data_IF_001538615356
#
_entry.id   IF_001538615356
#
_cell.length_a   1.000
_cell.length_b   1.000
_cell.length_c   1.000
_cell.angle_alpha   90.00
_cell.angle_beta   90.00
_cell.angle_gamma   90.00
#
_symmetry.space_group_name_H-M   'P 1'
#
loop_
_entity.id
_entity.type
_entity.pdbx_description
1 polymer ?
#
# COMPACT_ATOMS: atom_id res chain seq x y z
N UNK A 1 -41.14 10.31 9.30
CA UNK A 1 -40.12 10.14 10.44
C UNK A 1 -39.84 8.63 10.16
N UNK A 2 -38.60 8.76 9.47
CA UNK A 2 -37.90 7.59 9.55
C UNK A 2 -36.50 7.30 10.10
N UNK A 3 -36.98 5.75 10.66
CA UNK A 3 -36.53 5.78 11.93
C UNK A 3 -34.42 4.91 11.32
N UNK A 4 -34.11 5.86 12.10
CA UNK A 4 -32.03 5.59 11.66
C UNK A 4 -32.22 3.86 11.97
N UNK A 5 -31.75 4.02 11.34
CA UNK A 5 -31.22 2.35 10.81
C UNK A 5 -30.20 1.98 12.12
N UNK A 6 -30.27 0.80 13.26
CA UNK A 6 -29.06 0.64 13.98
C UNK A 6 -27.52 0.84 13.52
N UNK A 7 -26.80 1.27 14.54
CA UNK A 7 -25.39 1.23 14.13
C UNK A 7 -25.12 0.06 14.02
N UNK A 8 -23.95 -0.87 13.57
CA UNK A 8 -23.86 -2.39 13.79
C UNK A 8 -22.85 -2.76 15.00
N UNK A 9 -23.46 -3.67 15.44
CA UNK A 9 -23.00 -3.96 16.60
C UNK A 9 -21.91 -4.22 17.15
N UNK A 10 -20.57 -3.73 16.24
CA UNK A 10 -19.37 -3.85 16.49
C UNK A 10 -18.84 -3.24 17.11
N UNK A 11 -19.65 -1.38 16.85
CA UNK A 11 -18.92 -0.12 17.78
C UNK A 11 -18.77 -0.06 19.13
N UNK A 12 -19.63 -1.17 20.06
CA UNK A 12 -20.10 -0.91 21.46
C UNK A 12 -19.27 -1.88 22.57
N UNK A 13 -18.29 -2.66 21.98
CA UNK A 13 -17.22 -3.34 22.30
C UNK A 13 -15.47 -2.65 22.44
N UNK A 14 -15.62 -1.52 21.48
CA UNK A 14 -14.68 -0.94 21.38
C UNK A 14 -13.81 0.42 21.91
N UNK A 15 -14.29 0.08 22.89
CA UNK A 15 -13.59 1.78 24.19
C UNK A 15 -12.73 2.01 24.82
N UNK A 16 -11.99 0.86 23.90
CA UNK A 16 -10.17 0.52 24.65
C UNK A 16 -9.52 1.91 23.44
N UNK A 17 -8.26 2.47 24.26
CA UNK A 17 -7.47 3.18 23.48
C UNK A 17 -6.94 2.87 22.34
N UNK A 18 -7.57 2.70 21.36
CA UNK A 18 -7.00 2.92 19.99
C UNK A 18 -5.54 3.76 19.92
N UNK A 19 -4.19 2.88 19.81
CA UNK A 19 -3.47 3.65 19.19
C UNK A 19 -2.98 3.44 17.34
N UNK A 20 -2.66 5.04 17.07
CA UNK A 20 -2.99 5.02 15.85
C UNK A 20 -2.38 3.76 14.92
N UNK A 21 -2.71 3.79 13.68
CA UNK A 21 -1.95 2.47 13.07
C UNK A 21 -0.33 2.58 12.38
N UNK A 22 0.03 1.63 12.55
CA UNK A 22 1.72 2.18 12.19
C UNK A 22 2.10 2.94 10.54
N UNK A 23 2.58 3.80 11.30
CA UNK A 23 3.08 5.25 10.25
C UNK A 23 3.98 4.60 9.12
N UNK A 24 4.93 5.15 8.49
CA UNK A 24 5.55 4.42 6.90
C UNK A 24 7.28 4.79 7.98
N UNK A 25 7.43 5.59 8.77
CA UNK A 25 8.07 5.29 9.79
C UNK A 25 8.72 4.60 10.30
N UNK A 26 7.98 3.70 10.80
CA UNK A 26 7.68 2.79 12.12
C UNK A 26 9.03 1.54 11.54
N UNK A 27 9.83 1.40 12.12
CA UNK A 27 11.09 0.18 11.82
C UNK A 27 9.87 -0.94 11.74
N UNK A 28 9.97 -1.49 10.83
CA UNK A 28 9.37 -3.12 10.48
C UNK A 28 10.30 -4.04 11.41
N UNK A 29 9.63 -5.16 11.62
CA UNK A 29 10.02 -6.65 11.84
C UNK A 29 10.30 -7.45 11.05
N UNK A 30 9.77 -7.41 9.91
CA UNK A 30 9.50 -8.45 9.10
C UNK A 30 8.95 -7.72 7.90
N UNK A 31 9.55 -8.12 6.37
CA UNK A 31 8.31 -8.42 5.56
C UNK A 31 7.98 -9.42 4.78
N UNK A 32 7.13 -9.51 4.31
CA UNK A 32 5.94 -10.34 3.89
C UNK A 32 6.07 -9.85 2.27
N UNK A 33 5.96 -11.11 1.48
CA UNK A 33 5.63 -11.23 0.00
C UNK A 33 4.62 -12.30 -0.67
N UNK A 34 4.24 -12.45 -1.76
CA UNK A 34 3.63 -13.34 -2.23
C UNK A 34 4.32 -14.06 -3.23
N UNK A 35 4.12 -15.22 -3.66
CA UNK A 35 5.06 -15.98 -4.81
C UNK A 35 3.46 -16.28 -5.88
N UNK A 36 3.29 -15.72 -6.62
CA UNK A 36 1.82 -16.35 -7.44
C UNK A 36 2.78 -17.48 -7.73
N UNK A 37 1.56 -18.21 -7.72
CA UNK A 37 1.27 -19.77 -8.99
C UNK A 37 0.33 -19.61 -9.95
N UNK A 38 -0.19 -18.31 -10.10
CA UNK A 38 -0.65 -18.04 -11.42
C UNK A 38 -0.67 -16.71 -12.21
N UNK A 39 -0.59 -16.25 -12.77
CA UNK A 39 -0.62 -15.21 -14.07
C UNK A 39 -2.01 -14.89 -14.43
N UNK A 40 -3.09 -13.64 -14.25
CA UNK A 40 -4.09 -13.24 -15.39
C UNK A 40 -3.53 -13.62 -16.92
N UNK A 41 -2.20 -13.41 -16.87
CA UNK A 41 -1.75 -13.16 -18.42
C UNK A 41 -0.25 -14.08 -18.36
N UNK A 42 -0.84 -15.84 -18.47
CA UNK A 42 -0.08 -16.74 -18.20
C UNK A 42 1.23 -16.60 -18.71
N UNK A 43 2.05 -15.67 -19.92
CA UNK A 43 3.28 -15.54 -20.23
C UNK A 43 4.11 -14.66 -19.57
N UNK A 44 3.56 -13.73 -18.53
CA UNK A 44 3.95 -12.82 -17.41
C UNK A 44 4.46 -13.47 -15.99
N UNK A 45 3.84 -15.03 -16.34
CA UNK A 45 4.21 -15.43 -14.83
C UNK A 45 5.54 -15.63 -14.11
N UNK A 46 6.25 -15.61 -14.85
CA UNK A 46 8.10 -16.23 -14.81
C UNK A 46 8.09 -15.10 -14.27
N UNK A 47 8.43 -13.70 -15.18
CA UNK A 47 9.18 -12.76 -14.68
C UNK A 47 8.72 -12.04 -13.81
N UNK A 48 7.09 -12.28 -13.25
CA UNK A 48 6.60 -11.81 -12.36
C UNK A 48 6.92 -12.60 -10.66
N UNK A 49 7.28 -13.99 -10.94
CA UNK A 49 8.24 -14.79 -10.07
C UNK A 49 9.53 -14.48 -9.67
N UNK A 50 10.48 -14.07 -10.91
CA UNK A 50 11.79 -13.78 -10.79
C UNK A 50 11.74 -11.90 -10.32
N UNK A 51 11.00 -11.16 -10.43
CA UNK A 51 10.72 -10.00 -9.66
C UNK A 51 10.05 -10.10 -8.06
N UNK A 52 9.24 -11.49 -7.32
CA UNK A 52 8.95 -11.57 -6.22
C UNK A 52 10.05 -11.44 -5.46
N UNK A 53 11.00 -12.84 -6.44
CA UNK A 53 12.11 -13.69 -5.65
C UNK A 53 13.41 -12.87 -5.13
N UNK A 54 13.73 -11.66 -6.71
CA UNK A 54 14.81 -10.82 -6.54
C UNK A 54 14.42 -9.70 -5.45
N UNK A 55 13.37 -9.36 -5.26
CA UNK A 55 12.58 -8.26 -4.25
C UNK A 55 12.90 -9.25 -2.91
N UNK A 56 12.56 -10.28 -2.77
CA UNK A 56 13.04 -11.12 -1.67
C UNK A 56 14.11 -11.40 -1.06
N UNK A 57 15.09 -11.44 -1.81
CA UNK A 57 16.25 -11.45 -1.84
C UNK A 57 16.84 -10.46 -1.12
N UNK A 58 16.79 -9.20 -1.95
CA UNK A 58 17.09 -7.88 -2.06
C UNK A 58 16.89 -6.92 -0.32
N UNK A 59 15.53 -7.59 -0.15
CA UNK A 59 14.65 -7.32 1.67
C UNK A 59 15.82 -8.37 2.87
N UNK A 60 15.65 -9.54 2.21
CA UNK A 60 16.60 -10.12 3.56
C UNK A 60 17.75 -9.77 3.74
N UNK A 61 18.38 -9.00 3.16
CA UNK A 61 19.90 -8.28 3.57
C UNK A 61 19.39 -7.53 4.43
N UNK A 62 18.42 -7.17 5.01
CA UNK A 62 18.40 -5.99 6.17
C UNK A 62 17.09 -6.79 6.98
N UNK A 63 15.86 -7.62 6.70
CA UNK A 63 14.66 -7.96 8.02
C UNK A 63 14.96 -9.01 7.12
N UNK A 64 14.22 -9.70 7.96
CA UNK A 64 13.31 -11.17 7.93
C UNK A 64 12.60 -11.16 7.48
N UNK A 65 12.79 -12.32 6.18
CA UNK A 65 11.44 -12.21 5.22
C UNK A 65 10.39 -13.58 5.31
N UNK A 66 9.41 -13.31 4.44
CA UNK A 66 8.08 -14.66 4.98
C UNK A 66 7.81 -14.12 3.01
N UNK A 67 8.20 -15.00 2.84
CA UNK A 67 7.13 -15.45 1.23
C UNK A 67 6.05 -15.99 1.45
N UNK A 68 4.51 -16.13 1.24
CA UNK A 68 3.84 -16.91 1.09
C UNK A 68 3.28 -17.54 -0.29
N UNK A 69 3.14 -18.61 -0.43
CA UNK A 69 2.80 -19.38 -1.73
C UNK A 69 2.08 -20.84 -1.79
N UNK A 70 1.32 -20.88 -2.68
CA UNK A 70 0.29 -21.65 -2.76
C UNK A 70 0.14 -22.59 -2.21
N UNK A 71 -0.52 -23.48 -1.48
CA UNK A 71 -0.32 -24.70 -1.40
C UNK A 71 -0.25 -25.89 -2.69
N UNK A 72 -0.50 -25.25 -4.05
CA UNK A 72 -0.20 -26.49 -4.57
C UNK A 72 0.95 -26.17 -5.96
N UNK A 73 1.56 -25.03 -5.88
CA UNK A 73 2.63 -24.56 -5.62
C UNK A 73 4.00 -25.32 -5.71
N UNK A 74 4.04 -26.75 -5.68
CA UNK A 74 5.29 -27.68 -6.22
C UNK A 74 6.63 -27.18 -6.02
N UNK A 75 6.66 -25.86 -7.10
CA UNK A 75 8.03 -25.46 -7.46
C UNK A 75 8.05 -24.35 -6.74
N UNK A 76 7.66 -23.73 -5.61
CA UNK A 76 7.64 -22.72 -4.84
C UNK A 76 8.88 -23.02 -4.44
N UNK A 77 9.31 -23.84 -3.18
CA UNK A 77 10.59 -24.13 -2.05
C UNK A 77 12.01 -24.59 -3.43
N UNK A 78 11.99 -24.75 -4.48
CA UNK A 78 12.90 -24.03 -5.41
C UNK A 78 13.68 -23.07 -5.77
N UNK A 79 12.23 -21.75 -5.82
CA UNK A 79 12.59 -20.97 -6.22
C UNK A 79 12.91 -19.38 -5.37
N UNK A 80 12.28 -19.78 -3.81
CA UNK A 80 12.61 -19.13 -2.80
C UNK A 80 13.94 -19.32 -2.27
N UNK A 81 14.93 -18.21 -2.02
CA UNK A 81 15.74 -18.46 -1.63
C UNK A 81 16.04 -18.81 0.02
N UNK A 82 17.29 -20.01 0.24
CA UNK A 82 17.14 -20.54 1.75
C UNK A 82 17.15 -19.63 2.70
N UNK A 83 17.11 -18.27 2.62
CA UNK A 83 17.28 -17.36 3.99
C UNK A 83 15.92 -16.58 4.47
N UNK A 84 15.32 -17.30 3.53
CA UNK A 84 13.95 -16.86 2.82
C UNK A 84 12.82 -17.71 3.80
N UNK A 85 12.05 -17.40 4.50
CA UNK A 85 11.27 -18.38 5.53
C UNK A 85 9.76 -18.46 4.18
N UNK A 86 9.50 -19.49 3.85
CA UNK A 86 8.33 -19.75 2.87
C UNK A 86 6.91 -20.82 4.08
N UNK A 87 5.64 -20.12 3.44
CA UNK A 87 4.66 -20.09 4.37
C UNK A 87 3.85 -20.93 3.05
N UNK A 88 3.02 -21.97 3.14
CA UNK A 88 1.85 -22.34 2.63
C UNK A 88 0.79 -21.92 2.69
N UNK A 89 0.29 -21.10 1.94
CA UNK A 89 -1.41 -20.64 1.62
C UNK A 89 -1.84 -20.00 0.81
N UNK A 90 -3.46 -20.26 0.66
CA UNK A 90 -4.32 -20.33 -0.45
C UNK A 90 -4.60 -18.78 -0.81
N UNK A 91 -3.05 -18.21 -1.12
CA UNK A 91 -2.67 -16.94 -1.86
C UNK A 91 -2.88 -17.27 -3.76
N UNK A 92 -3.10 -16.15 -3.82
CA UNK A 92 -2.74 -15.77 -5.37
C UNK A 92 -2.16 -14.50 -6.07
N UNK A 93 -2.20 -13.31 -5.46
CA UNK A 93 -1.95 -12.09 -6.05
C UNK A 93 -0.94 -11.71 -5.21
N UNK A 94 0.28 -11.36 -5.92
CA UNK A 94 1.39 -10.67 -5.52
C UNK A 94 0.84 -9.03 -4.46
N UNK A 95 0.10 -8.68 -4.83
CA UNK A 95 -0.34 -7.45 -4.61
C UNK A 95 -0.76 -7.51 -2.56
N UNK A 96 0.52 -8.02 -2.25
CA UNK A 96 0.34 -8.39 -0.45
C UNK A 96 0.24 -6.97 0.44
N UNK A 97 0.83 -6.15 -0.17
CA UNK A 97 0.92 -4.65 0.35
C UNK A 97 -0.51 -3.87 0.08
N UNK A 98 -1.27 -4.24 -0.95
CA UNK A 98 -2.38 -3.70 -0.68
C UNK A 98 -3.78 -4.73 0.24
N UNK A 99 -3.71 -5.94 -0.24
CA UNK A 99 -4.50 -7.37 -0.02
C UNK A 99 -4.07 -7.68 1.82
N UNK A 100 -2.93 -7.40 2.05
CA UNK A 100 -2.73 -7.90 3.25
C UNK A 100 -3.43 -7.18 4.62
N UNK A 101 -3.14 -7.38 6.03
CA UNK A 101 -3.30 -6.82 7.13
C UNK A 101 -3.26 -5.76 7.35
N UNK A 102 -4.02 -4.23 8.14
CA UNK A 102 -3.05 -3.29 7.92
C UNK A 102 -2.95 -3.59 9.43
N UNK A 103 -1.82 -3.02 10.16
CA UNK A 103 -1.22 -2.94 11.45
C UNK A 103 -1.71 -2.13 12.62
N UNK A 104 -2.04 -2.72 13.69
CA UNK A 104 -2.56 -1.52 14.78
C UNK A 104 -2.28 -1.78 15.93
N UNK A 105 -1.57 -0.89 17.00
CA UNK A 105 -1.22 -1.04 17.99
C UNK A 105 -1.99 -1.27 19.25
N UNK A 106 -2.11 -2.14 20.10
CA UNK A 106 -3.32 -2.06 20.92
C UNK A 106 -2.18 -2.05 22.30
N UNK A 107 -3.42 -1.86 23.77
CA UNK A 107 -2.39 -1.90 24.94
C UNK A 107 -1.91 -3.53 25.48
N UNK A 108 -2.44 -4.54 24.16
CA UNK A 108 -2.26 -5.85 25.13
C UNK A 108 -1.51 -6.53 23.39
N UNK A 109 -0.77 -5.03 22.66
CA UNK A 109 0.39 -5.41 21.47
C UNK A 109 -0.22 -5.46 20.68
N UNK A 110 0.48 -5.64 19.42
CA UNK A 110 0.13 -5.85 17.72
C UNK A 110 -0.79 -6.87 17.53
N UNK A 111 -1.90 -6.39 16.73
CA UNK A 111 -3.15 -6.79 16.04
C UNK A 111 -3.33 -6.67 14.54
N UNK A 112 -4.14 -7.07 14.11
CA UNK A 112 -4.17 -7.25 12.57
C UNK A 112 -5.28 -7.25 11.92
N UNK A 113 -6.08 -5.90 11.26
CA UNK A 113 -6.95 -5.47 10.69
C UNK A 113 -7.24 -6.34 8.70
N UNK A 114 -7.80 -6.98 8.93
CA UNK A 114 -8.34 -7.80 7.50
C UNK A 114 -9.39 -7.28 7.06
N UNK A 115 -9.25 -6.64 6.07
CA UNK A 115 -10.21 -5.07 5.47
C UNK A 115 -11.24 -6.39 4.42
N UNK A 116 -12.37 -6.44 4.48
CA UNK A 116 -13.41 -7.19 3.33
C UNK A 116 -12.60 -6.92 2.25
N UNK A 117 -12.62 -8.08 1.46
CA UNK A 117 -12.49 -8.44 0.00
C UNK A 117 -13.55 -7.73 -1.09
N UNK A 118 -13.30 -6.52 -2.28
CA UNK A 118 -14.06 -6.77 -2.77
C UNK A 118 -13.90 -7.53 -4.19
N UNK A 119 -13.91 -9.02 -3.94
CA UNK A 119 -13.53 -9.58 -4.74
C UNK A 119 -14.63 -9.86 -6.38
N UNK A 120 -13.81 -9.75 -6.91
CA UNK A 120 -15.16 -9.73 -8.08
C UNK A 120 -15.54 -8.49 -8.62
N UNK A 121 -14.70 -7.28 -7.89
CA UNK A 121 -15.06 -6.20 -8.76
C UNK A 121 -13.93 -5.10 -8.99
N UNK A 122 -13.16 -5.75 -8.27
CA UNK A 122 -11.69 -5.57 -8.57
C UNK A 122 -10.77 -5.72 -8.71
N UNK A 123 -10.86 -7.11 -9.58
CA UNK A 123 -10.13 -8.28 -10.47
C UNK A 123 -9.53 -9.35 -9.37
N UNK A 124 -9.31 -8.44 -8.05
CA UNK A 124 -8.52 -9.78 -7.28
C UNK A 124 -9.61 -10.92 -6.82
N UNK A 125 -9.09 -11.93 -6.95
CA UNK A 125 -9.96 -12.99 -6.86
C UNK A 125 -10.08 -13.31 -5.27
N UNK A 126 -11.16 -14.43 -4.85
CA UNK A 126 -11.01 -15.11 -3.41
C UNK A 126 -10.19 -15.06 -2.45
N UNK A 127 -8.86 -15.34 -3.50
CA UNK A 127 -7.69 -16.32 -2.92
C UNK A 127 -7.30 -14.87 -2.00
N UNK A 128 -7.38 -13.12 -2.71
CA UNK A 128 -7.02 -12.29 -2.09
C UNK A 128 -7.19 -11.80 -0.81
N UNK A 129 -8.18 -12.36 -0.20
CA UNK A 129 -9.38 -12.74 1.07
C UNK A 129 -8.42 -12.96 1.94
N UNK A 130 -7.81 -14.52 1.71
CA UNK A 130 -7.50 -15.42 2.83
C UNK A 130 -5.69 -14.43 3.30
N UNK A 131 -5.28 -13.94 2.38
CA UNK A 131 -3.82 -13.26 2.26
C UNK A 131 -3.70 -12.67 3.51
N UNK A 132 -4.65 -11.74 4.32
CA UNK A 132 -4.39 -11.12 5.79
C UNK A 132 -4.81 -12.12 6.71
N UNK A 133 -5.53 -13.13 6.60
CA UNK A 133 -5.96 -14.19 7.61
C UNK A 133 -4.20 -14.86 7.85
N UNK A 134 -3.94 -15.40 6.57
CA UNK A 134 -2.70 -16.06 6.77
C UNK A 134 -1.47 -15.46 7.15
N UNK A 135 -1.27 -14.15 7.23
CA UNK A 135 -0.41 -13.53 7.73
C UNK A 135 -0.64 -13.26 8.98
N UNK A 136 -1.81 -13.16 9.09
CA UNK A 136 -2.17 -12.70 11.04
C UNK A 136 -1.62 -14.30 11.63
N UNK A 137 -2.64 -15.14 11.23
CA UNK A 137 -1.94 -16.82 11.59
C UNK A 137 -0.71 -16.50 11.76
N UNK A 138 0.25 -16.38 11.41
CA UNK A 138 1.56 -16.89 11.03
C UNK A 138 2.33 -15.75 12.20
N UNK A 139 2.08 -15.08 11.80
CA UNK A 139 2.59 -13.86 13.18
C UNK A 139 1.94 -13.97 14.43
N UNK A 140 0.44 -14.78 14.66
CA UNK A 140 0.27 -15.24 15.98
C UNK A 140 -0.63 -13.57 16.23
N UNK A 141 -1.19 -13.26 15.46
CA UNK A 141 -1.89 -11.87 15.81
C UNK A 141 -3.19 -11.74 15.90
N UNK A 142 -4.24 -11.53 16.97
CA UNK A 142 -5.38 -11.10 16.48
C UNK A 142 -6.08 -10.77 15.07
N UNK A 143 -7.04 -10.53 15.07
CA UNK A 143 -7.14 -10.49 13.53
C UNK A 143 -8.99 -9.80 13.77
N UNK A 144 -9.14 -8.79 13.40
CA UNK A 144 -10.76 -7.98 13.70
C UNK A 144 -10.49 -7.92 11.71
N UNK A 145 -11.58 -8.58 11.69
CA UNK A 145 -12.76 -8.42 10.22
C UNK A 145 -13.57 -7.17 10.29
N UNK A 146 -13.44 -6.17 9.99
CA UNK A 146 -14.67 -5.12 9.72
C UNK A 146 -15.20 -5.60 8.45
N UNK A 147 -16.66 -4.91 8.32
CA UNK A 147 -17.62 -4.88 7.37
C UNK A 147 -16.66 -4.08 6.40
N UNK A 148 -16.32 -2.86 6.40
CA UNK A 148 -16.03 -2.03 5.33
C UNK A 148 -14.73 -2.70 5.15
N UNK A 149 -15.06 -2.43 3.24
CA UNK A 149 -13.80 -2.74 2.40
C UNK A 149 -12.81 -1.43 2.37
N UNK A 150 -11.87 -1.23 2.49
CA UNK A 150 -11.07 -0.09 2.61
C UNK A 150 -9.24 -0.39 2.74
N UNK A 151 -8.80 -1.53 0.96
CA UNK A 151 -7.81 -2.12 0.90
C UNK A 151 -6.58 -0.77 1.15
N UNK A 152 -5.43 -1.68 1.69
CA UNK A 152 -4.09 -0.78 1.61
C UNK A 152 -3.75 0.14 0.54
N UNK A 153 -3.92 0.06 -0.36
CA UNK A 153 -3.42 0.84 -1.58
C UNK A 153 -5.07 1.94 -1.51
N UNK A 154 -5.81 2.01 -0.78
CA UNK A 154 -7.34 3.11 -0.85
C UNK A 154 -6.67 4.31 -0.03
N UNK A 155 -5.58 4.10 0.84
CA UNK A 155 -5.38 5.44 2.12
C UNK A 155 -3.99 5.37 2.00
N UNK A 156 -3.08 6.25 2.82
CA UNK A 156 -2.36 6.27 3.51
C UNK A 156 -2.04 6.96 4.54
N UNK A 157 -1.29 6.97 5.62
CA UNK A 157 -1.62 7.58 7.13
C UNK A 157 0.27 8.08 7.33
N UNK A 158 0.11 9.17 7.97
CA UNK A 158 1.35 9.46 8.86
C UNK A 158 1.94 8.65 10.21
N UNK A 159 0.66 7.67 10.39
CA UNK A 159 1.12 7.00 12.07
C UNK A 159 0.40 8.33 13.21
N UNK A 160 0.10 9.51 12.63
CA UNK A 160 -0.02 10.65 14.13
C UNK A 160 -1.50 10.50 14.28
N UNK A 161 -2.42 9.52 13.15
CA UNK A 161 -3.68 10.07 13.50
C UNK A 161 -4.62 10.45 12.41
N UNK A 162 -3.41 10.96 10.87
CA UNK A 162 -4.18 11.34 9.93
C UNK A 162 -4.22 10.02 8.96
N UNK A 163 -5.47 10.83 7.63
CA UNK A 163 -5.09 9.77 6.82
C UNK A 163 -5.43 10.46 5.51
N UNK A 164 -4.91 10.09 4.17
CA UNK A 164 -5.44 10.57 2.82
C UNK A 164 -6.26 9.71 2.50
N UNK A 165 -7.26 9.59 1.89
CA UNK A 165 -7.95 8.32 1.45
C UNK A 165 -8.51 8.14 -0.22
N UNK A 166 -8.31 7.70 -0.93
CA UNK A 166 -9.40 7.80 -2.31
C UNK A 166 -10.49 7.49 -1.85
N UNK A 167 -11.36 7.96 -2.55
CA UNK A 167 -12.92 8.72 -2.30
C UNK A 167 -13.55 7.21 -3.12
N UNK A 168 -13.03 7.32 -4.38
CA UNK A 168 -13.72 6.03 -4.93
C UNK A 168 -13.93 4.84 -4.77
N UNK A 169 -12.50 3.98 -4.45
CA UNK A 169 -12.97 2.44 -3.56
C UNK A 169 -13.60 2.21 -2.48
N UNK A 170 -13.67 2.96 -1.62
CA UNK A 170 -13.98 3.60 -0.37
C UNK A 170 -15.04 3.85 -0.10
N UNK A 171 -15.76 4.96 -1.00
CA UNK A 171 -17.49 5.32 -1.08
C UNK A 171 -18.04 4.30 -2.63
N UNK A 172 -17.55 3.83 -3.06
CA UNK A 172 -18.30 3.00 -4.05
C UNK A 172 -19.41 2.42 -3.63
N UNK A 173 -20.17 2.62 -3.87
CA UNK A 173 -22.20 1.82 -3.40
C UNK A 173 -21.78 0.44 -3.87
N UNK A 174 -20.92 0.09 -5.05
CA UNK A 174 -20.94 -1.41 -5.10
C UNK A 174 -20.10 -2.38 -4.53
N UNK A 175 -19.22 -1.92 -3.78
CA UNK A 175 -18.24 -2.05 -3.15
C UNK A 175 -18.56 -2.06 -1.71
N UNK A 176 -19.16 -1.12 -0.79
CA UNK A 176 -19.54 -0.39 0.19
C UNK A 176 -20.64 -0.38 0.32
N UNK A 177 -22.06 -0.13 -0.34
CA UNK A 177 -23.77 -0.09 -0.28
C UNK A 177 -23.25 1.18 0.33
N UNK A 178 -24.34 1.47 1.25
CA UNK A 178 -24.40 2.83 1.33
C UNK A 178 -23.73 3.92 2.75
N UNK A 179 -22.38 3.57 2.67
CA UNK A 179 -21.22 4.25 3.53
C UNK A 179 -21.14 5.50 3.57
N UNK A 180 -21.11 6.36 4.35
CA UNK A 180 -21.11 7.47 4.05
C UNK A 180 -19.76 8.12 4.31
N UNK A 181 -18.91 9.67 3.92
CA UNK A 181 -17.97 9.36 4.37
C UNK A 181 -17.86 9.60 6.00
N UNK A 182 -18.69 10.18 6.68
CA UNK A 182 -18.63 10.04 8.12
C UNK A 182 -19.09 8.58 9.15
N UNK A 183 -19.31 7.76 8.44
CA UNK A 183 -19.18 6.68 9.13
C UNK A 183 -18.28 6.24 8.51
N UNK A 184 -17.31 6.05 7.19
CA UNK A 184 -16.10 5.18 7.44
C UNK A 184 -15.16 6.21 7.83
N UNK A 185 -15.09 7.15 8.30
CA UNK A 185 -13.70 8.09 9.26
C UNK A 185 -14.44 7.47 10.60
N UNK A 186 -15.72 7.12 10.88
CA UNK A 186 -15.71 6.52 12.60
C UNK A 186 -15.31 5.44 12.19
N UNK A 187 -15.68 4.17 11.43
CA UNK A 187 -14.65 3.11 11.91
C UNK A 187 -12.89 3.31 11.22
N UNK A 188 -12.46 4.51 10.44
CA UNK A 188 -11.17 4.45 10.97
C UNK A 188 -10.46 5.06 11.89
N UNK A 189 -11.40 5.90 12.59
CA UNK A 189 -11.19 6.27 14.01
C UNK A 189 -11.46 4.90 15.26
N UNK A 190 -12.41 4.47 14.93
CA UNK A 190 -12.21 2.79 16.14
C UNK A 190 -11.60 1.70 15.65
N UNK A 191 -11.44 1.50 14.45
CA UNK A 191 -10.01 0.82 14.23
C UNK A 191 -8.73 0.73 14.39
N UNK A 192 -8.25 2.05 13.75
CA UNK A 192 -7.24 2.59 13.20
C UNK A 192 -6.08 3.66 14.03
N UNK A 193 -7.28 4.49 14.79
CA UNK A 193 -6.70 5.33 15.70
C UNK A 193 -6.87 6.94 14.76
N UNK A 194 -7.45 6.69 13.54
CA UNK A 194 -7.48 8.33 12.48
C UNK A 194 -8.64 8.67 12.93
N UNK A 195 -8.07 9.95 12.93
CA UNK A 195 -9.18 11.02 13.52
C UNK A 195 -9.19 12.15 12.64
N UNK A 196 -8.73 12.29 11.72
CA UNK A 196 -8.25 13.25 10.79
C UNK A 196 -8.48 12.74 9.04
N UNK A 197 -9.53 12.10 8.85
CA UNK A 197 -9.49 11.71 7.24
C UNK A 197 -9.80 12.72 5.94
N UNK A 198 -9.06 12.78 5.15
CA UNK A 198 -8.73 13.98 4.31
C UNK A 198 -8.65 13.26 2.79
N UNK A 199 -9.87 13.56 2.17
CA UNK A 199 -10.56 13.34 0.98
C UNK A 199 -10.12 13.07 -0.31
N UNK A 200 -9.36 12.60 -1.07
CA UNK A 200 -8.43 13.34 -2.18
C UNK A 200 -9.22 12.90 -3.38
N UNK A 201 -10.02 13.66 -4.58
CA UNK A 201 -10.81 12.90 -5.86
C UNK A 201 -9.62 11.77 -6.26
N UNK A 202 -10.45 10.77 -6.75
CA UNK A 202 -9.82 9.91 -8.01
C UNK A 202 -8.98 9.84 -8.65
N UNK A 203 -8.39 8.99 -8.95
CA UNK A 203 -6.86 9.11 -9.31
C UNK A 203 -7.30 8.70 -11.37
N UNK A 204 -6.63 9.46 -12.40
CA UNK A 204 -7.46 9.71 -13.41
C UNK A 204 -7.64 8.39 -14.24
N UNK A 205 -7.21 7.40 -13.69
CA UNK A 205 -7.44 6.04 -14.22
C UNK A 205 -7.56 5.02 -13.28
N UNK A 206 -8.08 4.41 -13.25
CA UNK A 206 -8.65 2.91 -12.24
C UNK A 206 -7.43 2.39 -13.08
N UNK A 207 -6.79 1.75 -11.58
CA UNK A 207 -5.87 0.94 -11.81
C UNK A 207 -6.51 -0.98 -12.67
N UNK A 208 -5.92 -0.54 -14.19
CA UNK A 208 -6.50 -1.51 -14.74
C UNK A 208 -5.62 -2.94 -14.95
N UNK A 209 -4.47 -3.13 -14.13
CA UNK A 209 -3.23 -3.92 -14.10
C UNK A 209 -3.98 -5.24 -14.22
N UNK A 210 -2.89 -6.03 -14.67
CA UNK A 210 -3.72 -7.73 -14.76
C UNK A 210 -4.37 -8.29 -13.67
N UNK A 211 -3.72 -7.72 -12.43
CA UNK A 211 -4.22 -8.00 -11.19
C UNK A 211 -5.57 -7.26 -10.18
N UNK A 212 -5.75 -6.20 -11.21
CA UNK A 212 -6.75 -5.16 -11.07
C UNK A 212 -6.82 -4.75 -9.34
N UNK A 213 -7.98 -3.72 -9.53
CA UNK A 213 -7.84 -3.02 -8.24
C UNK A 213 -7.90 -1.29 -8.39
N UNK A 214 -8.74 -0.75 -7.65
CA UNK A 214 -8.51 0.54 -7.28
C UNK A 214 -7.84 1.12 -6.30
N UNK A 215 -6.69 2.11 -6.46
CA UNK A 215 -5.92 3.06 -6.05
C UNK A 215 -4.87 2.16 -5.80
N UNK A 216 -3.84 2.56 -6.27
CA UNK A 216 -2.32 3.16 -5.67
C UNK A 216 -1.96 4.47 -5.02
N UNK A 217 -2.68 4.79 -4.25
CA UNK A 217 -2.16 6.36 -3.44
C UNK A 217 -1.22 6.39 -2.98
N UNK A 218 -0.65 4.97 -2.46
CA UNK A 218 1.14 5.43 -2.00
C UNK A 218 2.03 5.46 -3.17
N UNK A 219 1.33 5.83 -4.60
CA UNK A 219 2.18 6.10 -5.41
C UNK A 219 2.20 7.61 -5.93
N UNK A 220 0.72 8.05 -5.48
CA UNK A 220 0.46 9.54 -5.57
C UNK A 220 0.34 10.53 -4.31
N UNK A 221 0.85 10.18 -3.44
CA UNK A 221 0.62 11.07 -2.04
C UNK A 221 1.51 10.24 -1.02
N UNK A 222 2.29 10.63 -0.58
CA UNK A 222 3.30 9.99 1.16
C UNK A 222 2.70 10.73 2.10
N UNK A 223 2.46 10.75 2.89
CA UNK A 223 2.12 11.61 4.60
C UNK A 223 3.60 10.72 5.17
N UNK A 224 3.69 11.88 5.66
CA UNK A 224 5.01 11.71 6.87
C UNK A 224 4.67 12.43 7.69
N UNK A 225 5.43 12.26 9.53
CA UNK A 225 4.94 12.65 10.63
C UNK A 225 5.41 14.24 10.31
N UNK A 226 4.80 15.03 11.87
CA UNK A 226 5.21 16.29 11.82
C UNK A 226 4.51 17.27 10.60
N UNK A 227 3.47 16.80 9.72
CA UNK A 227 2.55 17.42 9.22
C UNK A 227 3.25 17.81 7.86
N UNK A 228 4.06 16.51 7.23
CA UNK A 228 4.79 16.41 6.20
C UNK A 228 4.14 15.83 5.19
N UNK A 229 4.10 15.90 3.76
CA UNK A 229 3.23 15.30 2.79
C UNK A 229 4.35 15.49 1.36
N UNK A 230 4.28 14.51 0.76
CA UNK A 230 5.02 14.59 -0.70
C UNK A 230 3.47 14.44 -1.67
N UNK A 231 3.61 15.09 -2.81
CA UNK A 231 2.72 14.46 -3.73
C UNK A 231 3.77 14.32 -5.39
N UNK A 232 3.04 13.18 -6.18
CA UNK A 232 3.68 12.41 -7.33
C UNK A 232 3.63 13.95 -8.21
N UNK A 233 4.35 14.46 -8.78
CA UNK A 233 4.09 15.76 -9.51
C UNK A 233 5.14 15.43 -11.05
N UNK A 234 3.94 15.89 -11.84
CA UNK A 234 3.99 15.97 -13.60
C UNK A 234 3.67 17.45 -13.97
N UNK A 235 5.20 18.21 -14.05
CA UNK A 235 4.84 19.42 -14.86
C UNK A 235 4.41 20.05 -16.03
N UNK A 236 4.48 19.02 -16.96
CA UNK A 236 3.41 19.23 -17.96
C UNK A 236 2.10 19.04 -17.81
N UNK A 237 1.37 20.24 -18.02
CA UNK A 237 0.10 20.14 -17.55
C UNK A 237 -0.80 19.29 -18.58
N UNK A 238 -0.25 18.93 -19.79
CA UNK A 238 -0.87 18.05 -20.98
C UNK A 238 -0.53 16.79 -20.60
N UNK A 239 0.00 16.46 -19.71
CA UNK A 239 0.35 14.86 -19.12
C UNK A 239 -0.51 14.49 -18.56
N UNK A 240 -1.49 13.17 -18.83
CA UNK A 240 -2.29 12.78 -18.38
C UNK A 240 -2.67 12.71 -16.57
N UNK A 241 -1.27 12.60 -16.15
CA UNK A 241 -1.58 12.52 -14.75
C UNK A 241 -1.08 13.97 -13.89
N UNK A 242 -1.24 14.99 -14.86
CA UNK A 242 -1.21 16.44 -14.08
C UNK A 242 -2.66 17.15 -13.60
N UNK A 243 -4.13 16.74 -14.05
CA UNK A 243 -4.86 16.94 -13.18
C UNK A 243 -5.32 16.39 -11.76
N UNK A 244 -4.96 15.11 -11.90
CA UNK A 244 -4.78 14.29 -10.20
C UNK A 244 -3.63 14.88 -9.64
N UNK A 245 -2.57 15.18 -10.10
CA UNK A 245 -1.28 15.25 -9.19
C UNK A 245 -1.70 16.94 -8.47
N UNK A 246 -2.18 17.87 -9.93
CA UNK A 246 -2.30 19.43 -9.32
C UNK A 246 -3.79 19.43 -8.11
N UNK A 247 -4.72 18.25 -8.56
CA UNK A 247 -6.29 18.89 -7.39
C UNK A 247 -5.80 17.92 -6.37
N UNK A 248 -4.55 17.08 -6.22
CA UNK A 248 -4.18 16.64 -4.64
C UNK A 248 -3.40 17.43 -4.18
N UNK A 249 -2.69 18.09 -5.13
CA UNK A 249 -1.43 18.76 -4.27
C UNK A 249 -2.23 20.39 -4.05
N UNK A 250 -3.04 20.92 -4.21
CA UNK A 250 -4.39 21.87 -4.32
C UNK A 250 -4.72 21.95 -2.64
N UNK A 251 -5.70 20.33 -2.84
CA UNK A 251 -6.56 20.09 -1.76
C UNK A 251 -5.49 19.97 -0.02
N UNK A 252 -4.48 19.05 -0.03
CA UNK A 252 -3.47 18.96 0.60
C UNK A 252 -3.20 20.27 0.99
N UNK A 253 -2.37 21.46 0.63
CA UNK A 253 -2.27 22.50 0.29
C UNK A 253 -3.02 23.70 1.41
N UNK A 254 -4.55 23.33 1.11
CA UNK A 254 -5.59 23.25 2.44
C UNK A 254 -5.96 23.12 3.48
N UNK A 255 -5.46 21.94 3.85
CA UNK A 255 -5.73 20.87 4.66
C UNK A 255 -5.17 21.04 5.84
N UNK A 256 -5.45 20.54 7.43
CA UNK A 256 -4.52 20.13 8.39
C UNK A 256 -4.78 18.81 8.86
N UNK A 257 -3.22 18.58 9.46
CA UNK A 257 -3.37 17.34 10.01
C UNK A 257 -4.03 16.62 11.26
N UNK A 258 -4.04 15.87 11.94
CA UNK A 258 -5.13 15.07 13.11
C UNK A 258 -4.49 16.17 14.39
N UNK A 259 -3.42 16.68 14.43
CA UNK A 259 -2.93 17.85 15.32
C UNK A 259 -3.54 19.15 15.47
N UNK A 260 -3.98 19.39 13.96
CA UNK A 260 -4.21 20.71 13.68
C UNK A 260 -3.89 21.12 13.15
N UNK A 261 -2.15 21.30 12.64
CA UNK A 261 -0.85 21.61 12.13
C UNK A 261 -1.62 21.69 10.38
N UNK A 262 -1.25 23.05 10.25
CA UNK A 262 -1.15 22.63 8.54
C UNK A 262 0.20 22.06 7.66
N UNK A 263 -0.45 21.12 6.89
CA UNK A 263 0.54 20.12 6.08
C UNK A 263 1.40 21.52 5.13
N UNK A 264 2.12 20.79 5.12
CA UNK A 264 3.65 21.13 4.46
C UNK A 264 3.72 20.30 3.13
N UNK A 265 3.06 21.06 2.36
CA UNK A 265 3.36 19.77 0.72
C UNK A 265 4.04 20.29 0.23
N UNK A 266 5.06 19.25 -0.42
CA UNK A 266 6.20 19.46 -1.45
C UNK A 266 5.86 18.40 -2.62
N UNK A 267 6.35 19.30 -3.71
CA UNK A 267 6.08 17.63 -5.39
C UNK A 267 7.21 17.38 -5.24
N UNK A 268 7.00 16.10 -5.48
CA UNK A 268 8.20 15.38 -6.19
C UNK A 268 8.31 14.26 -7.38
N UNK A 269 8.88 14.98 -8.42
CA UNK A 269 8.05 15.19 -9.99
C UNK A 269 8.41 13.34 -10.05
N UNK A 270 8.21 12.63 -10.59
CA UNK A 270 8.11 11.24 -11.13
C UNK A 270 9.04 11.27 -12.18
N UNK A 271 10.17 10.08 -12.16
CA UNK A 271 10.84 9.44 -13.14
C UNK A 271 10.20 9.83 -14.55
N UNK A 272 11.39 10.23 -15.42
CA UNK A 272 10.62 10.72 -16.85
C UNK A 272 10.25 9.35 -17.49
N UNK A 273 9.70 9.06 -18.84
CA UNK A 273 9.08 7.82 -19.45
C UNK A 273 10.37 7.58 -20.38
N UNK A 274 10.48 5.97 -20.79
CA UNK A 274 11.60 6.33 -21.44
C UNK A 274 11.18 6.39 -22.69
N UNK A 275 12.23 6.69 -23.80
CA UNK A 275 11.73 7.41 -25.45
C UNK A 275 10.77 6.10 -26.09
N UNK A 276 11.34 4.90 -25.48
CA UNK A 276 10.54 3.70 -26.13
C UNK A 276 9.72 3.21 -25.17
N UNK A 277 8.29 3.72 -25.09
CA UNK A 277 6.94 3.03 -23.83
C UNK A 277 7.09 2.22 -24.35
N UNK A 278 7.08 1.11 -22.85
CA UNK A 278 6.60 -0.19 -22.75
C UNK A 278 5.21 -0.12 -22.16
N UNK A 279 4.04 -0.27 -23.44
CA UNK A 279 2.48 -0.61 -22.82
C UNK A 279 2.32 -1.42 -22.36
N UNK A 280 2.72 -2.14 -21.25
CA UNK A 280 2.98 -3.26 -20.56
C UNK A 280 2.68 -2.50 -19.27
N UNK A 281 3.74 -0.96 -18.83
CA UNK A 281 3.75 -0.61 -17.80
C UNK A 281 2.43 0.46 -17.29
N UNK A 282 1.91 0.14 -17.01
CA UNK A 282 0.78 0.52 -15.76
C UNK A 282 0.52 1.68 -14.65
N UNK A 283 1.51 1.54 -13.89
CA UNK A 283 1.75 2.56 -13.14
C UNK A 283 2.29 3.59 -13.37
N UNK A 284 2.60 4.84 -12.28
CA UNK A 284 3.16 5.86 -12.69
C UNK A 284 4.74 5.91 -12.07
N UNK A 285 5.33 6.52 -12.96
CA UNK A 285 6.68 5.88 -12.78
C UNK A 285 7.31 7.11 -11.33
N UNK A 286 6.69 6.83 -10.22
CA UNK A 286 6.31 7.19 -9.23
C UNK A 286 7.75 7.42 -7.67
N UNK A 287 8.93 8.20 -7.43
CA UNK A 287 9.75 8.45 -6.92
C UNK A 287 9.21 8.88 -5.11
N UNK A 288 8.13 8.71 -5.24
CA UNK A 288 7.33 8.61 -3.56
C UNK A 288 7.18 7.01 -3.29
N UNK A 289 7.60 5.61 -4.14
CA UNK A 289 7.52 4.42 -4.11
C UNK A 289 8.63 4.05 -3.58
N UNK A 290 8.87 4.30 -2.30
CA UNK A 290 9.95 4.02 -1.21
C UNK A 290 9.43 3.29 0.31
N UNK A 291 10.07 2.13 0.86
CA UNK A 291 10.23 1.37 1.50
C UNK A 291 10.75 1.63 2.80
N UNK A 292 10.62 1.95 3.79
CA UNK A 292 11.59 2.71 4.98
C UNK A 292 11.93 1.11 5.97
N UNK A 293 12.66 0.38 5.77
CA UNK A 293 13.36 -0.39 6.70
C UNK A 293 14.22 -0.42 7.81
N UNK A 294 13.94 0.95 8.10
CA UNK A 294 14.48 0.91 9.80
C UNK A 294 15.86 1.26 9.71
N UNK A 295 16.69 0.55 9.34
CA UNK A 295 18.58 0.60 9.05
C UNK A 295 18.89 0.70 7.50
N UNK A 296 17.27 0.76 6.56
CA UNK A 296 17.99 1.51 4.94
C UNK A 296 16.56 1.77 4.38
N UNK A 297 16.60 2.01 3.42
CA UNK A 297 15.63 2.28 2.86
C UNK A 297 15.37 1.73 0.99
N UNK A 298 14.34 0.77 0.73
CA UNK A 298 14.26 0.72 -0.78
C UNK A 298 13.76 1.49 -1.15
N UNK A 299 14.24 1.90 -2.86
CA UNK A 299 13.35 2.82 -3.77
C UNK A 299 13.36 1.67 -4.97
N UNK A 300 12.44 2.09 -5.92
CA UNK A 300 12.38 2.01 -7.29
C UNK A 300 13.62 2.41 -7.89
N UNK A 301 14.65 1.58 -8.99
CA UNK A 301 15.54 1.65 -9.50
C UNK A 301 14.98 1.92 -10.84
N UNK A 302 15.41 3.18 -11.66
CA UNK A 302 15.46 3.67 -13.44
C UNK A 302 16.05 3.14 -14.29
N UNK A 303 16.23 3.17 -15.32
CA UNK A 303 17.32 2.05 -15.96
C UNK A 303 18.48 3.24 -17.19
N UNK A 304 17.98 4.44 -16.58
CA UNK A 304 18.42 5.47 -17.02
C UNK A 304 18.99 6.89 -15.99
N UNK A 305 20.18 6.85 -16.82
CA UNK A 305 21.38 7.65 -15.50
C UNK A 305 20.46 9.09 -14.82
N UNK A 306 19.55 9.34 -15.54
CA UNK A 306 19.17 11.14 -15.06
C UNK A 306 18.19 10.65 -13.97
N UNK A 307 16.76 9.45 -14.51
CA UNK A 307 15.84 8.47 -13.69
C UNK A 307 16.86 8.10 -12.32
N UNK A 308 17.84 7.77 -12.66
CA UNK A 308 18.75 7.01 -11.10
C UNK A 308 18.93 8.00 -10.11
N UNK A 309 19.42 9.20 -10.63
CA UNK A 309 19.78 10.33 -10.29
C UNK A 309 18.50 11.27 -9.51
N UNK A 310 17.60 10.95 -10.21
CA UNK A 310 16.48 11.95 -9.51
C UNK A 310 15.76 10.76 -8.75
N UNK A 311 15.90 9.31 -8.41
CA UNK A 311 15.30 8.74 -7.50
C UNK A 311 16.12 8.96 -6.33
N UNK A 312 17.60 8.71 -6.75
CA UNK A 312 18.40 8.55 -5.61
C UNK A 312 18.19 10.09 -4.50
N UNK A 313 18.00 11.25 -5.74
CA UNK A 313 17.72 12.45 -5.17
C UNK A 313 16.51 12.17 -4.00
N UNK A 314 15.07 12.42 -4.56
CA UNK A 314 14.31 11.97 -4.14
C UNK A 314 14.14 10.92 -2.84
N UNK A 315 14.72 10.32 -3.10
CA UNK A 315 14.96 8.99 -1.74
C UNK A 315 15.62 9.63 -0.39
N UNK A 316 16.57 10.37 -0.56
CA UNK A 316 17.38 11.19 0.64
C UNK A 316 16.54 12.43 0.28
N UNK A 317 16.00 13.25 -0.33
CA UNK A 317 14.93 13.91 0.34
C UNK A 317 13.68 13.65 1.35
N UNK A 318 13.22 12.57 0.86
CA UNK A 318 12.37 11.60 1.66
C UNK A 318 12.62 11.23 3.39
N UNK A 319 14.06 10.58 3.23
CA UNK A 319 14.39 9.99 4.08
C UNK A 319 15.55 10.05 4.88
N UNK A 320 16.06 11.36 4.96
CA UNK A 320 17.21 11.84 5.32
C UNK A 320 18.30 11.04 6.26
N UNK A 321 19.33 10.61 5.87
CA UNK A 321 20.46 9.68 6.62
C UNK A 321 20.09 8.53 6.47
N UNK A 322 19.24 7.67 5.50
CA UNK A 322 19.29 6.49 5.54
C UNK A 322 20.10 5.81 4.13
N UNK A 323 21.09 4.95 4.50
CA UNK A 323 21.63 4.10 3.26
C UNK A 323 19.80 3.68 2.52
N UNK A 324 20.50 3.68 0.69
CA UNK A 324 19.44 3.17 -0.13
C UNK A 324 19.66 1.91 -0.28
N UNK A 325 18.94 1.25 -0.35
CA UNK A 325 18.80 -0.11 -1.43
C UNK A 325 17.83 0.26 -2.88
N UNK A 326 17.95 -0.36 -3.85
CA UNK A 326 17.98 -0.43 -5.23
C UNK A 326 16.82 -1.67 -5.84
N UNK A 327 15.48 -1.58 -6.42
CA UNK A 327 15.11 -2.73 -6.87
C UNK A 327 14.77 -1.92 -8.48
N UNK A 328 14.74 -2.57 -8.99
CA UNK A 328 14.49 -2.17 -10.82
C UNK A 328 12.91 -1.91 -10.87
N UNK A 329 12.52 -1.13 -11.29
CA UNK A 329 11.40 -0.46 -11.73
C UNK A 329 10.22 -1.05 -12.61
N UNK A 330 10.91 -1.16 -13.63
CA UNK A 330 10.11 -2.01 -15.07
C UNK A 330 9.26 -2.76 -14.90
N UNK A 331 9.93 -4.29 -13.89
CA UNK A 331 9.23 -5.58 -13.09
C UNK A 331 7.96 -5.16 -12.47
N UNK A 332 7.94 -3.71 -11.35
CA UNK A 332 6.98 -4.08 -10.44
C UNK A 332 6.16 -2.78 -11.07
N UNK A 333 6.27 -2.03 -12.50
CA UNK A 333 5.55 -0.98 -12.87
C UNK A 333 4.63 -2.08 -13.97
N UNK A 334 5.26 -3.30 -14.89
CA UNK A 334 4.44 -4.26 -15.11
C UNK A 334 3.44 -4.86 -14.35
N UNK A 335 3.96 -5.42 -13.52
CA UNK A 335 2.71 -5.38 -12.52
C UNK A 335 1.06 -4.57 -11.91
N UNK A 336 1.66 -3.65 -12.33
CA UNK A 336 0.77 -2.56 -11.75
C UNK A 336 1.02 -2.14 -10.42
N UNK A 337 2.01 -2.18 -10.01
CA UNK A 337 2.30 -2.37 -8.91
C UNK A 337 3.72 -1.47 -8.49
N UNK A 338 3.42 -1.05 -7.33
CA UNK A 338 4.75 -0.35 -6.69
C UNK A 338 5.26 -1.43 -5.70
N UNK A 339 6.55 -0.85 -4.90
CA UNK A 339 7.17 -1.76 -3.98
C UNK A 339 5.94 -2.12 -2.73
N UNK A 340 5.17 -0.48 -2.35
CA UNK A 340 4.39 -0.72 -1.87
C UNK A 340 3.26 -1.91 -1.80
N UNK A 341 3.06 -1.86 -3.41
CA UNK A 341 1.98 -2.86 -3.19
C UNK A 341 2.38 -4.39 -3.00
N UNK A 342 3.58 -4.74 -3.32
CA UNK A 342 4.02 -6.17 -3.07
C UNK A 342 4.38 -6.59 -2.28
N UNK A 343 4.78 -5.26 -1.25
CA UNK A 343 5.92 -5.71 -0.11
C UNK A 343 4.66 -5.19 1.38
N UNK A 344 4.58 -6.50 2.19
CA UNK A 344 3.66 -5.80 3.58
C UNK A 344 4.66 -5.89 4.41
N UNK A 345 5.02 -4.40 4.99
CA UNK A 345 5.65 -4.32 6.44
C UNK A 345 4.81 -4.77 7.61
N UNK A 346 5.58 -5.99 8.27
CA UNK A 346 5.08 -5.90 9.72
C UNK A 346 5.83 -5.20 11.11
N UNK A 347 5.29 -4.30 11.67
CA UNK A 347 5.96 -3.45 12.17
C UNK A 347 6.64 -4.59 13.54
N UNK A 348 7.30 -3.57 14.21
CA UNK A 348 7.56 -4.19 15.36
C UNK A 348 6.16 -4.34 16.65
N UNK A 349 6.47 -5.17 17.64
CA UNK A 349 5.34 -5.02 18.47
C UNK A 349 4.71 -3.88 19.95
#
# INVERSE_FOLDING_TARGET
>A
MAAADPAPTHARERRDVVVPVSGPEDPPERAWLVLPHRHPVSTLLDETRDAVVGLAETLAAVLPVTVLAHPRDAGAARLVPPEVDLLRAPVGSPLLGRTGPSFIRRPEGLAAVAWRSAAGLTGTGPLDGAAATAVAEAAGLPLLTPLLCAPRGAWVTDGEGTAVVAADPVLDGRINGAWTPGQVAAEFAALLGITRVLWVPPAPRPDTGPWGGPGHLASWVRLQGDGEAAVHWRGDRFHPEHPYAAAALRFLQGADDAAGRPLRVRTVTGAAQPAEYDPAERGPRSLLDTLPLGAAVLRPAFEDAAGEEAAAAACTALHPGLPQLSFPAPPLLRLAGALNDLVLLQPRP
#
